data_IF_863269902060
#
_entry.id   IF_863269902060
#
_cell.length_a   1.000
_cell.length_b   1.000
_cell.length_c   1.000
_cell.angle_alpha   90.00
_cell.angle_beta   90.00
_cell.angle_gamma   90.00
#
_symmetry.space_group_name_H-M   'P 1'
#
loop_
_entity.id
_entity.type
_entity.pdbx_description
1 polymer ?
#
# COMPACT_ATOMS: atom_id res chain seq x y z
N UNK A 1 -12.63 -34.38 -12.38
CA UNK A 1 -12.51 -33.57 -13.14
C UNK A 1 -12.70 -31.75 -12.82
N UNK A 2 -12.02 -31.16 -13.23
CA UNK A 2 -12.31 -29.68 -12.56
C UNK A 2 -13.78 -29.26 -12.81
N UNK A 3 -13.97 -28.04 -12.38
CA UNK A 3 -15.30 -27.54 -12.71
C UNK A 3 -14.93 -26.12 -13.60
N UNK A 4 -15.66 -26.27 -14.79
CA UNK A 4 -15.41 -25.05 -15.88
C UNK A 4 -15.77 -23.38 -15.11
N UNK A 5 -15.40 -22.62 -15.19
CA UNK A 5 -15.40 -21.24 -14.58
C UNK A 5 -15.26 -20.30 -15.59
N UNK A 6 -15.99 -19.56 -15.75
CA UNK A 6 -16.00 -18.11 -16.57
C UNK A 6 -15.31 -16.68 -15.90
N UNK A 7 -14.30 -16.96 -16.62
CA UNK A 7 -12.94 -16.03 -16.14
C UNK A 7 -12.98 -15.02 -17.37
N UNK A 8 -13.68 -13.49 -16.66
CA UNK A 8 -13.51 -12.48 -17.65
C UNK A 8 -12.05 -11.39 -17.42
N UNK A 9 -11.22 -11.71 -18.31
CA UNK A 9 -10.06 -10.98 -18.01
C UNK A 9 -9.92 -9.73 -18.59
N UNK A 10 -9.38 -8.54 -18.05
CA UNK A 10 -9.44 -7.10 -18.88
C UNK A 10 -7.91 -7.65 -19.89
N UNK A 11 -8.12 -7.09 -21.11
CA UNK A 11 -7.18 -7.76 -22.40
C UNK A 11 -6.72 -5.77 -22.87
N UNK A 12 -5.57 -5.54 -23.60
CA UNK A 12 -4.98 -4.58 -24.05
C UNK A 12 -3.79 -3.84 -23.30
N UNK A 13 -3.38 -2.36 -23.74
CA UNK A 13 -2.51 -1.98 -23.30
C UNK A 13 -3.03 -0.16 -22.77
N UNK A 14 -2.07 0.68 -22.21
CA UNK A 14 -2.26 1.67 -22.11
C UNK A 14 -3.21 2.96 -22.32
N UNK A 15 -3.93 2.42 -23.34
CA UNK A 15 -5.04 3.50 -23.40
C UNK A 15 -6.58 3.02 -24.14
N UNK A 16 -6.00 1.27 -24.36
CA UNK A 16 -7.17 0.56 -25.10
C UNK A 16 -7.56 -0.61 -24.49
N UNK A 17 -8.17 -1.13 -23.87
CA UNK A 17 -8.43 -2.87 -23.47
C UNK A 17 -9.98 -2.89 -23.20
N UNK A 18 -10.17 -4.29 -23.65
CA UNK A 18 -11.79 -4.88 -22.90
C UNK A 18 -11.90 -6.04 -21.93
N UNK A 19 -12.84 -6.21 -21.63
CA UNK A 19 -13.05 -7.38 -20.97
C UNK A 19 -12.97 -8.50 -22.12
N UNK A 20 -12.32 -9.73 -22.04
CA UNK A 20 -12.17 -10.94 -22.95
C UNK A 20 -12.29 -12.27 -22.11
N UNK A 21 -14.01 -12.64 -22.51
CA UNK A 21 -14.06 -14.14 -21.49
C UNK A 21 -13.73 -15.00 -22.31
N UNK A 22 -13.31 -15.99 -21.39
CA UNK A 22 -12.63 -17.27 -21.12
C UNK A 22 -13.35 -18.40 -20.40
N UNK A 23 -13.25 -19.80 -20.78
CA UNK A 23 -13.01 -20.49 -20.15
C UNK A 23 -12.35 -21.49 -19.35
N UNK A 24 -11.95 -21.81 -18.24
CA UNK A 24 -11.11 -22.00 -17.49
C UNK A 24 -11.36 -23.35 -16.50
N UNK A 25 -10.92 -24.35 -16.76
CA UNK A 25 -10.89 -25.48 -15.97
C UNK A 25 -10.14 -24.99 -14.06
N UNK A 26 -10.83 -24.74 -13.12
CA UNK A 26 -10.57 -24.95 -12.26
C UNK A 26 -10.61 -25.94 -10.96
N UNK A 27 -9.77 -26.92 -10.55
CA UNK A 27 -9.08 -27.83 -9.39
C UNK A 27 -9.51 -27.19 -7.78
N UNK A 28 -10.13 -28.25 -7.02
CA UNK A 28 -9.93 -27.81 -5.55
C UNK A 28 -9.27 -27.28 -4.81
N UNK A 29 -9.24 -26.48 -4.10
CA UNK A 29 -8.21 -25.67 -3.81
C UNK A 29 -7.19 -24.48 -4.27
N UNK A 30 -7.57 -24.42 -5.49
CA UNK A 30 -7.07 -23.44 -6.40
C UNK A 30 -7.30 -21.92 -6.07
N UNK A 31 -6.13 -21.39 -6.43
CA UNK A 31 -6.34 -19.54 -6.43
C UNK A 31 -6.57 -19.67 -7.87
N UNK A 32 -7.17 -18.01 -7.68
CA UNK A 32 -6.84 -17.59 -8.95
C UNK A 32 -6.08 -16.93 -10.09
N UNK A 33 -4.87 -17.02 -9.43
CA UNK A 33 -3.43 -17.12 -9.99
C UNK A 33 -3.05 -18.19 -10.63
N UNK A 34 -3.90 -19.67 -10.18
CA UNK A 34 -3.50 -20.57 -10.46
C UNK A 34 -4.33 -20.58 -12.48
N UNK A 35 -5.70 -20.29 -12.41
CA UNK A 35 -6.36 -19.94 -13.57
C UNK A 35 -5.90 -19.45 -14.28
N UNK A 36 -4.96 -17.92 -14.07
CA UNK A 36 -4.43 -17.50 -14.83
C UNK A 36 -2.99 -17.88 -15.09
N UNK A 37 -2.83 -18.76 -14.41
CA UNK A 37 -1.68 -19.75 -15.40
C UNK A 37 -2.13 -20.35 -16.47
N UNK A 38 -3.00 -21.41 -16.41
CA UNK A 38 -3.53 -22.42 -17.15
C UNK A 38 -4.08 -21.25 -18.54
N UNK A 39 -4.72 -20.49 -18.22
CA UNK A 39 -5.55 -19.62 -19.40
C UNK A 39 -3.94 -19.16 -20.36
N UNK A 40 -3.11 -18.74 -19.21
CA UNK A 40 -1.73 -18.73 -20.30
C UNK A 40 -1.29 -20.16 -21.43
N UNK A 41 -1.41 -20.98 -19.95
CA UNK A 41 -0.67 -22.44 -20.39
C UNK A 41 -1.72 -22.88 -21.77
N UNK A 42 -3.16 -22.42 -22.16
CA UNK A 42 -4.15 -22.95 -23.02
C UNK A 42 -4.59 -22.09 -23.94
N UNK A 43 -5.07 -20.99 -23.51
CA UNK A 43 -5.42 -20.14 -24.46
C UNK A 43 -5.02 -18.77 -25.14
N UNK A 44 -4.25 -18.35 -23.93
CA UNK A 44 -3.61 -17.09 -23.92
C UNK A 44 -2.21 -16.64 -23.55
N UNK A 45 -1.35 -16.97 -24.21
CA UNK A 45 0.29 -17.39 -24.34
C UNK A 45 0.61 -15.96 -24.03
N UNK A 46 -0.04 -14.95 -24.68
CA UNK A 46 0.51 -13.74 -24.80
C UNK A 46 0.12 -12.59 -23.53
N UNK A 47 -0.60 -13.61 -22.56
CA UNK A 47 -1.02 -12.83 -21.31
C UNK A 47 -0.34 -11.99 -20.34
N UNK A 48 -0.30 -10.85 -20.18
CA UNK A 48 0.63 -10.68 -19.39
C UNK A 48 -0.02 -10.44 -18.02
N UNK A 49 0.90 -10.96 -16.80
CA UNK A 49 0.21 -11.27 -15.82
C UNK A 49 2.02 -11.02 -15.03
N UNK A 50 1.78 -10.34 -13.68
CA UNK A 50 3.31 -10.49 -12.84
C UNK A 50 2.74 -11.24 -11.36
N UNK A 51 3.51 -12.10 -11.28
CA UNK A 51 3.58 -12.72 -10.00
C UNK A 51 5.33 -12.97 -9.78
N UNK A 52 5.35 -13.68 -8.73
CA UNK A 52 6.42 -14.31 -8.20
C UNK A 52 6.40 -15.53 -7.14
N UNK A 53 6.18 -14.72 -5.49
CA UNK A 53 5.99 -15.90 -4.55
C UNK A 53 5.49 -17.25 -4.37
N UNK A 54 4.07 -16.50 -4.86
CA UNK A 54 2.47 -17.26 -4.96
C UNK A 54 2.79 -17.92 -3.40
N UNK A 55 2.66 -17.02 -2.19
CA UNK A 55 2.71 -17.61 -1.20
C UNK A 55 2.55 -16.11 -0.25
N UNK A 56 1.85 -15.07 -0.85
CA UNK A 56 0.99 -13.68 -0.58
C UNK A 56 2.00 -13.25 0.28
N UNK A 57 3.30 -13.14 -0.13
CA UNK A 57 4.50 -12.39 0.48
C UNK A 57 5.03 -11.27 -0.36
N UNK A 58 5.14 -11.33 -1.73
CA UNK A 58 5.96 -10.15 -2.35
C UNK A 58 4.95 -9.13 -3.33
N UNK A 59 3.77 -8.83 -2.76
CA UNK A 59 3.10 -8.35 -3.63
C UNK A 59 2.92 -7.97 -5.30
N UNK A 60 3.43 -9.04 -5.79
CA UNK A 60 3.47 -8.98 -7.34
C UNK A 60 2.05 -9.41 -8.11
N UNK A 61 1.45 -10.12 -7.39
CA UNK A 61 0.42 -10.58 -7.78
C UNK A 61 -0.96 -9.46 -7.78
N UNK A 62 -0.80 -8.57 -6.92
CA UNK A 62 -1.69 -7.62 -6.82
C UNK A 62 -2.54 -7.44 -8.84
N UNK A 63 -3.96 -7.57 -7.97
CA UNK A 63 -4.50 -6.80 -9.29
C UNK A 63 -6.41 -6.63 -8.72
N UNK A 64 -7.27 -6.34 -9.62
CA UNK A 64 -8.72 -6.64 -8.91
C UNK A 64 -9.21 -7.43 -9.50
N UNK A 65 -9.48 -8.26 -8.54
CA UNK A 65 -10.92 -9.21 -8.59
C UNK A 65 -12.57 -9.04 -8.44
N UNK A 66 -13.35 -9.49 -9.03
CA UNK A 66 -14.38 -8.89 -8.99
C UNK A 66 -14.11 -7.30 -8.31
N UNK A 67 -13.61 -6.23 -8.84
CA UNK A 67 -13.94 -4.84 -8.68
C UNK A 67 -13.56 -4.56 -7.35
N UNK A 68 -12.66 -5.56 -6.59
CA UNK A 68 -11.89 -5.67 -5.22
C UNK A 68 -10.23 -5.40 -5.53
N UNK A 69 -9.70 -4.62 -5.33
CA UNK A 69 -7.96 -4.87 -4.57
C UNK A 69 -7.44 -6.44 -3.94
N UNK A 70 -6.90 -7.19 -4.80
CA UNK A 70 -6.60 -8.09 -3.73
C UNK A 70 -5.37 -9.16 -4.41
N UNK A 71 -4.54 -10.12 -3.73
CA UNK A 71 -3.39 -10.72 -4.31
C UNK A 71 -3.86 -12.17 -4.87
N UNK A 72 -4.24 -12.24 -6.42
CA UNK A 72 -4.29 -13.17 -7.19
C UNK A 72 -3.89 -14.96 -6.79
N UNK A 73 -2.72 -14.68 -5.88
CA UNK A 73 -1.99 -16.39 -4.95
C UNK A 73 -3.01 -16.35 -3.87
N UNK A 74 -3.60 -15.57 -2.93
CA UNK A 74 -4.54 -15.54 -1.70
C UNK A 74 -5.33 -15.78 -1.97
N UNK A 75 -6.23 -15.24 -3.40
CA UNK A 75 -7.71 -15.14 -3.73
C UNK A 75 -8.56 -17.29 -4.12
N UNK A 76 -8.92 -17.46 -3.18
CA UNK A 76 -9.38 -18.92 -3.12
C UNK A 76 -10.41 -19.22 -4.37
N UNK A 77 -10.43 -20.15 -4.95
CA UNK A 77 -11.84 -20.38 -5.98
C UNK A 77 -12.71 -20.40 -5.06
N UNK A 78 -13.14 -21.15 -3.71
CA UNK A 78 -13.76 -21.29 -2.94
C UNK A 78 -14.63 -19.73 -2.59
N UNK A 79 -14.23 -18.68 -2.64
CA UNK A 79 -14.91 -17.82 -2.52
C UNK A 79 -15.76 -17.48 -2.92
N UNK A 80 -16.00 -17.52 -4.58
CA UNK A 80 -16.89 -17.46 -5.28
C UNK A 80 -18.01 -18.20 -5.55
N UNK A 81 -19.57 -17.71 -5.46
CA UNK A 81 -20.26 -18.83 -5.89
C UNK A 81 -20.45 -19.52 -7.16
N UNK A 82 -20.77 -21.04 -7.20
CA UNK A 82 -20.52 -21.83 -8.42
C UNK A 82 -21.59 -20.80 -9.67
N UNK A 83 -20.79 -20.69 -10.74
CA UNK A 83 -20.92 -20.36 -12.05
C UNK A 83 -21.12 -19.20 -11.94
N UNK A 84 -20.94 -17.96 -10.76
CA UNK A 84 -20.61 -16.48 -11.07
C UNK A 84 -19.27 -16.37 -12.18
N UNK A 85 -19.16 -15.66 -12.88
CA UNK A 85 -18.36 -15.14 -13.72
C UNK A 85 -17.16 -14.62 -12.87
N UNK A 86 -15.62 -14.84 -13.02
CA UNK A 86 -14.88 -14.29 -11.89
C UNK A 86 -14.10 -12.92 -13.27
N UNK A 87 -14.27 -11.64 -12.69
CA UNK A 87 -14.11 -10.74 -13.43
C UNK A 87 -12.35 -10.09 -13.02
N UNK A 88 -11.52 -9.95 -13.73
CA UNK A 88 -9.88 -9.84 -13.73
C UNK A 88 -9.61 -8.81 -14.18
N UNK A 89 -9.31 -7.42 -13.60
CA UNK A 89 -8.98 -5.92 -13.97
C UNK A 89 -7.10 -6.07 -13.31
N UNK A 90 -6.90 -4.64 -14.09
CA UNK A 90 -5.40 -4.46 -13.25
C UNK A 90 -5.70 -3.50 -12.56
N UNK A 91 -4.99 -3.07 -11.49
CA UNK A 91 -4.50 -2.04 -10.38
C UNK A 91 -5.70 -0.52 -11.31
N UNK A 92 -6.60 0.05 -10.49
CA UNK A 92 -7.08 1.11 -11.54
C UNK A 92 -6.25 2.61 -11.04
N UNK A 93 -5.84 2.42 -10.00
CA UNK A 93 -5.19 3.65 -9.36
C UNK A 93 -3.83 3.81 -10.76
N UNK A 94 -2.94 2.68 -11.21
CA UNK A 94 -1.75 2.81 -11.64
C UNK A 94 -1.96 3.02 -13.47
N UNK A 95 -1.17 3.42 -13.81
CA UNK A 95 -1.43 3.47 -15.64
C UNK A 95 -0.95 1.64 -15.78
N UNK A 96 -1.90 1.25 -16.57
CA UNK A 96 -1.83 0.36 -17.33
C UNK A 96 -0.43 -0.21 -18.28
N UNK A 97 0.64 -1.12 -17.98
CA UNK A 97 1.49 -1.34 -19.10
C UNK A 97 1.05 -2.07 -20.10
N UNK A 98 0.46 -3.52 -19.78
CA UNK A 98 -0.26 -4.49 -20.47
C UNK A 98 -1.07 -5.34 -19.69
N UNK A 99 -2.31 -5.54 -20.43
CA UNK A 99 -3.29 -6.26 -19.53
C UNK A 99 -3.15 -6.04 -18.05
N UNK A 100 -2.50 -7.25 -17.26
CA UNK A 100 -2.85 -7.37 -15.98
C UNK A 100 -1.78 -6.57 -15.20
N UNK A 101 -0.88 -5.93 -16.25
CA UNK A 101 0.61 -5.01 -15.46
C UNK A 101 0.40 -3.48 -15.46
N UNK A 102 0.39 -3.20 -14.01
CA UNK A 102 0.86 -1.73 -14.15
C UNK A 102 1.78 -1.23 -14.04
N UNK A 103 2.08 0.35 -14.55
CA UNK A 103 3.13 0.90 -14.07
C UNK A 103 3.09 1.66 -12.48
N UNK A 104 3.84 1.03 -11.36
CA UNK A 104 3.80 1.11 -10.07
C UNK A 104 4.72 2.02 -9.62
N UNK A 105 5.26 2.43 -10.92
CA UNK A 105 6.78 3.72 -10.44
C UNK A 105 6.60 4.73 -9.70
N UNK A 106 5.20 5.56 -9.86
CA UNK A 106 4.72 6.28 -8.82
C UNK A 106 5.06 6.15 -7.21
N UNK A 107 5.13 4.85 -6.88
CA UNK A 107 5.63 4.73 -5.18
C UNK A 107 6.83 4.60 -5.06
N UNK A 108 7.41 4.27 -6.26
CA UNK A 108 9.15 4.29 -6.00
C UNK A 108 9.15 6.07 -6.15
N UNK A 109 8.66 6.54 -6.88
CA UNK A 109 9.28 8.06 -6.67
C UNK A 109 8.75 8.57 -5.20
N UNK A 110 7.55 8.34 -4.70
CA UNK A 110 7.10 9.02 -3.24
C UNK A 110 7.54 7.92 -2.24
N UNK A 111 8.20 6.76 -2.34
CA UNK A 111 9.34 6.84 -1.21
C UNK A 111 10.65 7.35 -1.17
N UNK A 112 10.62 8.03 -2.26
CA UNK A 112 12.40 8.30 -2.31
C UNK A 112 12.25 9.86 -1.33
N UNK A 113 11.18 10.36 -1.50
CA UNK A 113 10.61 11.61 -0.84
C UNK A 113 10.39 12.14 0.63
N UNK A 114 10.74 10.37 0.99
CA UNK A 114 9.94 10.28 2.84
C UNK A 114 11.50 10.24 3.18
N UNK A 115 12.22 11.24 4.01
CA UNK A 115 13.31 11.40 4.65
C UNK A 115 13.75 9.94 5.20
N UNK A 116 14.74 9.20 4.93
CA UNK A 116 14.87 7.98 6.30
C UNK A 116 15.23 8.06 7.40
N UNK A 117 15.16 6.70 8.22
CA UNK A 117 15.67 6.84 9.72
C UNK A 117 17.05 7.45 9.45
N UNK A 118 16.60 8.60 10.93
CA UNK A 118 17.89 9.60 11.73
C UNK A 118 18.32 9.30 12.84
N UNK A 119 19.59 8.13 13.47
CA UNK A 119 19.29 7.82 14.93
C UNK A 119 20.11 8.91 14.97
N UNK A 120 19.85 9.00 16.26
CA UNK A 120 20.82 10.00 17.55
C UNK A 120 22.26 9.80 17.18
N UNK A 121 23.40 10.76 16.85
CA UNK A 121 24.30 10.32 16.98
C UNK A 121 25.06 10.07 17.86
N UNK A 122 24.72 10.91 18.99
CA UNK A 122 25.14 9.94 20.36
C UNK A 122 25.03 8.90 21.15
N UNK A 123 24.24 7.81 20.36
CA UNK A 123 24.49 6.18 20.18
C UNK A 123 25.11 5.08 19.42
N UNK A 124 26.32 5.02 20.07
CA UNK A 124 27.29 3.76 19.45
C UNK A 124 26.38 3.09 18.53
N UNK A 125 27.42 2.62 18.00
CA UNK A 125 26.93 1.09 16.93
C UNK A 125 26.83 0.19 18.03
N UNK A 126 25.94 -0.60 18.13
CA UNK A 126 25.19 -1.94 18.66
C UNK A 126 24.59 -1.54 20.08
N UNK A 127 24.43 -0.43 20.17
CA UNK A 127 23.81 0.02 21.48
C UNK A 127 22.24 0.50 20.98
N UNK A 128 21.93 0.37 19.97
CA UNK A 128 20.34 0.67 20.04
C UNK A 128 19.09 -0.05 20.27
N UNK A 129 19.01 0.28 21.51
CA UNK A 129 17.88 -0.64 22.68
C UNK A 129 16.75 -0.12 22.48
N UNK A 130 15.72 -0.64 22.50
CA UNK A 130 14.34 -0.46 22.69
C UNK A 130 13.70 -1.09 23.60
N UNK A 131 12.52 -0.11 24.43
CA UNK A 131 11.80 -1.10 24.76
C UNK A 131 10.91 -1.64 24.11
N UNK A 132 10.24 -3.07 24.70
CA UNK A 132 9.41 -4.21 24.30
C UNK A 132 8.02 -3.16 23.75
N UNK A 133 7.82 -2.37 24.57
CA UNK A 133 6.75 -1.51 24.33
C UNK A 133 6.27 -0.77 22.75
N UNK A 134 7.45 -0.09 22.64
CA UNK A 134 8.27 0.52 21.26
C UNK A 134 7.99 -0.51 20.15
N UNK A 135 8.58 -1.72 20.41
CA UNK A 135 8.85 -2.35 19.53
C UNK A 135 7.48 -2.88 19.37
N UNK A 136 6.47 -3.19 20.04
CA UNK A 136 5.36 -3.47 19.63
C UNK A 136 3.99 -2.65 19.58
N UNK A 137 4.63 -1.64 18.96
CA UNK A 137 3.75 -0.39 18.70
C UNK A 137 4.53 0.03 17.13
N UNK A 138 5.95 -0.26 16.77
CA UNK A 138 5.76 0.32 15.48
C UNK A 138 6.03 -1.62 14.67
N UNK A 139 5.84 -2.27 15.22
CA UNK A 139 5.89 -3.63 14.33
C UNK A 139 4.52 -4.22 13.37
N UNK A 140 4.05 -3.64 13.67
CA UNK A 140 2.54 -3.92 12.69
C UNK A 140 2.89 -3.55 11.29
N UNK A 141 3.95 -2.26 11.50
CA UNK A 141 3.69 -1.74 10.33
C UNK A 141 4.73 -2.08 9.20
N UNK A 142 5.93 -2.91 9.73
CA UNK A 142 6.57 -3.50 9.07
C UNK A 142 6.31 -4.93 8.64
N UNK A 143 4.76 -5.39 8.63
CA UNK A 143 4.64 -6.36 8.23
C UNK A 143 3.80 -5.85 7.13
N UNK A 144 4.17 -4.84 6.35
CA UNK A 144 3.71 -4.54 4.81
C UNK A 144 4.48 -5.31 3.52
N UNK A 145 4.49 -5.65 3.14
CA UNK A 145 4.46 -6.14 1.49
C UNK A 145 5.09 -5.12 -0.01
N UNK A 146 4.22 -4.31 0.06
CA UNK A 146 4.45 -3.16 -0.57
C UNK A 146 3.35 -3.82 -2.04
N UNK A 147 2.47 -4.50 -1.93
CA UNK A 147 1.35 -5.11 -2.77
C UNK A 147 0.47 -3.53 -2.88
N UNK A 148 0.36 -2.42 -2.87
CA UNK A 148 0.06 -1.40 -3.00
C UNK A 148 -1.65 -1.65 -2.83
N UNK A 149 -2.22 -2.78 -2.84
CA UNK A 149 -3.45 -3.00 -2.89
C UNK A 149 -4.54 -1.64 -2.09
N UNK A 150 -4.02 -1.12 -0.72
CA UNK A 150 -4.07 0.00 -0.41
C UNK A 150 -4.13 1.15 -0.59
N UNK A 151 -3.60 1.37 -1.62
CA UNK A 151 -2.56 2.43 -2.87
C UNK A 151 -4.18 2.38 -3.76
N UNK A 152 -4.74 1.69 -3.97
CA UNK A 152 -5.35 1.08 -5.30
C UNK A 152 -6.76 1.59 -4.87
N UNK A 153 -7.30 0.84 -3.68
CA UNK A 153 -8.75 1.12 -3.39
C UNK A 153 -8.92 2.24 -2.45
N UNK A 154 -7.55 3.15 -2.45
CA UNK A 154 -7.92 4.71 -2.08
C UNK A 154 -8.48 5.62 -3.02
N UNK A 155 -9.66 6.00 -3.02
CA UNK A 155 -11.03 6.95 -3.41
C UNK A 155 -10.01 8.08 -3.84
N UNK A 156 -9.36 8.72 -2.77
CA UNK A 156 -8.36 9.77 -2.86
C UNK A 156 -7.23 9.88 -4.12
N UNK A 157 -6.70 9.13 -4.08
CA UNK A 157 -6.03 8.08 -5.68
C UNK A 157 -6.48 8.10 -6.52
N UNK A 158 -7.53 7.22 -6.35
CA UNK A 158 -7.99 6.40 -7.79
C UNK A 158 -8.88 7.10 -8.43
N UNK A 159 -9.56 7.63 -7.63
CA UNK A 159 -11.22 8.43 -7.94
C UNK A 159 -10.95 10.54 -8.10
N UNK A 160 -10.49 10.57 -7.16
CA UNK A 160 -9.83 12.34 -6.81
C UNK A 160 -8.81 12.38 -7.63
N UNK A 161 -7.91 10.92 -7.91
CA UNK A 161 -6.40 11.66 -9.04
C UNK A 161 -5.33 12.72 -8.10
N UNK A 162 -5.45 12.33 -7.23
CA UNK A 162 -4.62 13.45 -5.76
C UNK A 162 -3.34 12.85 -5.97
N UNK A 163 -2.43 12.24 -6.79
CA UNK A 163 -1.11 11.58 -6.50
C UNK A 163 -0.31 12.70 -6.16
N UNK A 164 -0.50 13.86 -7.05
CA UNK A 164 0.31 14.42 -6.88
C UNK A 164 0.73 15.55 -5.12
N UNK A 165 -0.87 15.44 -4.34
CA UNK A 165 -1.09 16.06 -3.10
C UNK A 165 -1.26 15.55 -2.18
N UNK A 166 -1.31 13.81 -2.64
CA UNK A 166 -1.26 13.04 -1.26
C UNK A 166 -0.62 11.76 -1.52
N UNK A 167 0.41 11.24 -0.30
CA UNK A 167 0.77 10.32 -0.83
C UNK A 167 0.56 8.85 -0.21
N UNK A 168 -0.73 8.54 -0.26
CA UNK A 168 -1.55 7.26 -0.14
C UNK A 168 -1.27 6.60 1.24
N UNK A 169 -2.10 5.89 1.75
CA UNK A 169 -1.85 5.26 2.44
C UNK A 169 -0.66 4.28 2.88
N UNK A 170 0.04 3.37 2.11
CA UNK A 170 1.01 2.77 1.73
C UNK A 170 2.76 3.57 2.70
N UNK A 171 2.29 4.98 2.14
CA UNK A 171 3.43 5.66 2.73
C UNK A 171 2.94 6.61 4.02
N UNK A 172 1.86 6.64 4.71
CA UNK A 172 1.12 7.04 6.02
C UNK A 172 1.78 6.14 6.64
N UNK A 173 1.89 4.94 6.68
CA UNK A 173 2.40 3.88 7.75
C UNK A 173 3.58 3.63 7.44
N UNK A 174 4.27 3.63 6.63
CA UNK A 174 5.87 4.09 6.77
C UNK A 174 6.25 5.32 7.23
N UNK A 175 5.84 6.62 7.13
CA UNK A 175 5.33 7.56 7.88
C UNK A 175 5.57 7.12 9.51
N UNK A 176 4.37 6.56 9.76
CA UNK A 176 4.14 6.64 11.03
C UNK A 176 4.78 5.32 11.84
N UNK A 177 5.61 4.34 11.12
CA UNK A 177 6.95 3.91 11.80
C UNK A 177 7.72 4.34 12.14
N UNK A 178 8.28 5.47 11.10
CA UNK A 178 9.29 6.27 11.54
C UNK A 178 9.21 7.37 12.71
N UNK A 179 7.99 7.77 12.74
CA UNK A 179 7.33 8.59 13.66
C UNK A 179 7.49 8.24 14.95
N UNK A 180 6.99 7.08 15.15
CA UNK A 180 6.93 6.43 16.33
C UNK A 180 8.33 5.92 16.56
N UNK A 181 8.91 5.71 16.41
CA UNK A 181 10.39 4.96 16.31
C UNK A 181 11.02 5.50 17.70
N UNK A 182 11.67 5.51 18.63
CA UNK A 182 11.91 5.95 19.66
C UNK A 182 13.05 6.57 19.44
N UNK A 183 13.97 5.87 18.79
CA UNK A 183 15.93 6.19 18.19
C UNK A 183 15.71 7.23 17.08
N UNK A 184 14.61 7.60 16.38
CA UNK A 184 14.31 8.46 15.28
C UNK A 184 14.13 9.69 15.80
N UNK A 185 15.13 10.63 15.56
CA UNK A 185 15.18 12.03 16.23
C UNK A 185 14.77 12.88 14.72
N UNK A 186 14.36 12.65 13.51
CA UNK A 186 14.03 13.55 12.60
C UNK A 186 12.41 13.91 12.73
N UNK A 187 11.92 15.27 12.73
CA UNK A 187 11.09 15.74 12.70
C UNK A 187 9.94 15.75 11.11
N UNK A 188 9.29 14.59 10.90
CA UNK A 188 9.35 14.86 9.75
C UNK A 188 7.36 15.16 9.70
N UNK A 189 6.27 15.81 11.14
CA UNK A 189 5.24 16.55 10.56
C UNK A 189 4.99 17.71 9.49
N UNK A 190 5.91 18.20 9.92
CA UNK A 190 5.81 19.54 8.75
C UNK A 190 5.55 18.89 7.37
N UNK A 191 6.26 18.05 7.10
CA UNK A 191 6.25 17.28 5.46
C UNK A 191 5.15 16.27 5.76
N UNK A 192 4.31 15.92 6.54
CA UNK A 192 3.62 15.00 7.00
C UNK A 192 2.18 15.95 6.49
N UNK A 193 2.19 16.65 7.16
CA UNK A 193 0.75 18.42 6.54
C UNK A 193 1.11 18.57 5.39
N UNK A 194 2.50 19.22 5.12
CA UNK A 194 2.40 20.09 3.61
C UNK A 194 2.84 19.40 2.25
N UNK A 195 3.47 18.27 2.51
CA UNK A 195 4.24 17.94 1.19
C UNK A 195 3.68 16.26 0.94
N UNK A 196 3.23 15.68 2.10
CA UNK A 196 2.88 14.06 1.97
C UNK A 196 1.06 14.38 2.29
N UNK A 197 0.63 15.42 2.66
CA UNK A 197 -1.28 15.36 2.18
C UNK A 197 -1.78 14.94 3.08
N UNK A 198 -1.58 14.72 4.51
CA UNK A 198 -1.93 13.73 5.43
C UNK A 198 -3.85 14.00 5.43
N UNK A 199 -3.58 15.79 5.44
CA UNK A 199 -5.12 16.50 5.39
C UNK A 199 -6.40 15.60 4.30
N UNK A 200 -5.50 15.21 2.99
CA UNK A 200 -6.82 14.78 2.49
C UNK A 200 -7.12 13.39 2.70
N UNK A 201 -7.02 12.37 3.55
CA UNK A 201 -7.17 11.60 4.10
C UNK A 201 -8.63 11.94 4.84
N UNK A 202 -9.73 10.83 4.52
CA UNK A 202 -11.08 11.05 5.15
C UNK A 202 -11.33 9.84 6.05
N UNK A 203 -10.37 9.11 6.13
CA UNK A 203 -10.79 8.09 7.36
C UNK A 203 -11.52 6.87 7.26
N UNK A 204 -11.96 6.77 5.34
CA UNK A 204 -13.26 5.54 5.54
C UNK A 204 -12.36 3.66 5.63
N UNK A 205 -11.20 4.07 5.84
CA UNK A 205 -10.72 2.49 6.53
C UNK A 205 -10.73 1.55 5.43
N UNK A 206 -11.02 1.89 3.79
CA UNK A 206 -11.06 1.00 2.52
C UNK A 206 -9.27 0.47 2.60
N UNK A 207 -8.37 1.11 2.32
CA UNK A 207 -7.42 0.67 3.06
C UNK A 207 -6.47 -0.56 3.69
N UNK A 208 -7.41 -0.25 4.95
CA UNK A 208 -7.56 -1.21 6.35
C UNK A 208 -7.47 -2.46 5.84
N UNK A 209 -9.17 -2.11 5.19
CA UNK A 209 -9.83 -3.53 4.68
C UNK A 209 -9.30 -4.77 3.67
N UNK A 210 -8.42 -3.85 2.95
CA UNK A 210 -7.71 -4.55 1.57
C UNK A 210 -6.71 -5.65 2.22
N UNK A 211 -6.17 -4.89 3.45
CA UNK A 211 -5.08 -5.63 3.86
C UNK A 211 -4.65 -6.59 4.07
N UNK A 212 -3.56 -7.01 3.05
CA UNK A 212 -3.42 -8.65 3.10
C UNK A 212 -2.58 -9.02 4.41
N UNK A 213 -2.08 -8.25 4.84
CA UNK A 213 -1.28 -8.39 6.56
C UNK A 213 -1.96 -7.98 7.34
N UNK A 214 -3.01 -7.51 7.33
CA UNK A 214 -4.16 -7.08 8.39
C UNK A 214 -3.42 -5.66 8.76
N UNK A 215 -2.77 -5.21 8.52
CA UNK A 215 -2.05 -3.78 9.51
C UNK A 215 -3.21 -2.94 9.22
N UNK A 216 -3.82 -2.36 10.40
CA UNK A 216 -4.45 -1.21 10.65
C UNK A 216 -4.34 -0.33 10.12
N UNK A 217 -4.25 -0.04 8.92
CA UNK A 217 -3.99 1.18 8.37
C UNK A 217 -4.05 3.00 9.22
N UNK A 218 -5.21 2.94 8.93
CA UNK A 218 -5.83 3.90 9.45
C UNK A 218 -6.28 4.16 10.93
N UNK A 219 -6.68 3.29 11.70
CA UNK A 219 -6.73 3.54 13.39
C UNK A 219 -5.37 3.48 13.73
N UNK A 220 -4.30 3.07 13.42
CA UNK A 220 -2.73 2.79 14.15
C UNK A 220 -1.53 3.30 13.46
N UNK A 221 -2.06 3.96 12.33
CA UNK A 221 -0.92 4.27 11.30
C UNK A 221 -1.46 5.98 11.29
N UNK A 222 -2.63 6.46 10.51
CA UNK A 222 -2.99 7.82 9.68
C UNK A 222 -3.37 8.44 10.93
N UNK A 223 -4.50 8.16 11.71
CA UNK A 223 -4.90 8.62 12.66
C UNK A 223 -4.11 9.39 13.78
N UNK A 224 -3.11 8.34 13.96
CA UNK A 224 -2.21 9.35 14.65
C UNK A 224 -1.02 10.14 14.33
N UNK A 225 -0.85 9.97 13.37
CA UNK A 225 -0.31 10.68 12.60
C UNK A 225 -0.91 12.69 11.96
N UNK A 226 -2.31 12.44 11.65
CA UNK A 226 -3.23 13.64 12.19
C UNK A 226 -3.40 13.99 13.15
N UNK A 227 -3.55 13.62 14.46
CA UNK A 227 -3.37 14.08 15.42
C UNK A 227 -2.47 14.30 16.31
N UNK A 228 -1.08 14.00 15.75
CA UNK A 228 0.41 14.85 15.93
C UNK A 228 0.17 16.29 15.60
N UNK A 229 -0.04 16.13 14.09
CA UNK A 229 -0.12 16.97 13.17
C UNK A 229 -0.85 18.40 14.01
N UNK A 230 -2.20 17.96 14.37
CA UNK A 230 -3.09 19.06 14.89
C UNK A 230 -2.34 19.51 16.34
N UNK A 231 -2.20 18.72 16.93
CA UNK A 231 -0.85 19.22 17.98
C UNK A 231 -0.27 19.68 18.22
N UNK A 232 0.74 20.02 16.42
CA UNK A 232 1.78 20.44 16.76
C UNK A 232 1.84 21.74 16.07
N UNK A 233 0.39 21.92 15.03
CA UNK A 233 0.31 22.97 14.04
C UNK A 233 -1.54 23.82 14.54
N UNK A 234 -2.13 23.30 15.04
CA UNK A 234 -3.55 23.79 15.38
C UNK A 234 -4.00 23.73 16.82
N UNK A 235 -3.34 22.96 17.56
CA UNK A 235 -3.60 23.06 19.19
C UNK A 235 -2.82 24.40 19.86
N UNK A 236 -3.73 25.55 20.53
CA UNK A 236 -2.91 26.11 21.22
C UNK A 236 -2.59 25.79 22.40
N UNK A 237 -2.83 25.02 23.20
CA UNK A 237 -2.55 24.76 24.46
C UNK A 237 -1.21 23.99 24.24
N UNK A 238 -1.35 22.99 23.40
CA UNK A 238 -0.21 22.46 23.55
C UNK A 238 0.91 22.87 22.39
N UNK A 239 0.65 23.98 21.97
CA UNK A 239 1.85 24.84 21.21
C UNK A 239 2.31 26.04 23.11
N UNK A 240 1.67 26.27 23.44
CA UNK A 240 2.03 26.97 24.65
C UNK A 240 3.00 26.09 26.02
N UNK A 241 2.40 24.83 26.01
CA UNK A 241 2.68 24.20 26.81
C UNK A 241 4.34 23.52 26.67
N UNK A 242 4.21 23.63 24.93
CA UNK A 242 5.82 23.26 24.44
C UNK A 242 6.66 24.49 24.48
N UNK A 243 6.51 25.42 24.29
CA UNK A 243 7.16 26.30 24.72
C UNK A 243 8.23 27.17 26.26
N UNK A 244 7.05 25.98 26.73
CA UNK A 244 7.63 26.11 28.69
C UNK A 244 8.64 24.85 28.51
N UNK A 245 8.87 23.98 27.98
CA UNK A 245 9.35 22.31 28.22
C UNK A 245 9.85 21.47 27.35
N UNK A 246 9.49 21.57 26.05
CA UNK A 246 9.80 20.68 25.12
C UNK A 246 11.46 20.69 24.19
N UNK A 247 12.62 19.59 24.37
CA UNK A 247 13.41 19.68 23.39
C UNK A 247 12.94 19.82 22.13
N UNK A 248 13.22 20.20 21.13
CA UNK A 248 12.73 20.19 19.43
C UNK A 248 13.90 19.40 18.88
N UNK A 249 12.58 18.18 18.65
CA UNK A 249 13.35 17.87 16.85
C UNK A 249 13.04 18.35 16.08
N UNK A 250 14.77 18.13 15.51
CA UNK A 250 15.07 18.94 14.28
C UNK A 250 14.44 18.27 12.87
N UNK A 251 14.34 19.26 12.22
CA UNK A 251 13.40 19.19 10.82
C UNK A 251 14.43 17.93 10.41
N UNK A 252 13.92 17.09 9.50
CA UNK A 252 14.39 15.86 8.65
C UNK A 252 15.19 16.65 7.76
N UNK A 253 16.49 16.09 6.90
CA UNK A 253 17.13 17.02 6.06
C UNK A 253 16.39 16.96 5.00
N UNK A 254 16.46 18.19 3.87
CA UNK A 254 16.34 18.11 2.67
C UNK A 254 16.83 16.99 2.38
N UNK A 255 15.84 16.45 1.33
CA UNK A 255 16.29 15.72 0.10
C UNK A 255 17.41 16.36 -0.71
N UNK A 256 18.60 16.07 -1.31
CA UNK A 256 19.28 16.51 -2.68
C UNK A 256 18.64 15.97 -3.69
N UNK A 257 17.81 16.74 -4.23
CA UNK A 257 16.90 16.64 -5.29
C UNK A 257 17.62 15.35 -6.72
N UNK A 258 19.32 15.57 -6.36
CA UNK A 258 20.29 14.97 -7.53
C UNK A 258 20.64 13.81 -6.85
N UNK A 259 20.43 12.89 -6.06
CA UNK A 259 21.05 12.04 -5.13
C UNK A 259 20.20 10.88 -5.90
#
# INVERSE_FOLDING_TARGET
MGEKVALQVWRGDAGQGRLTDYQVEANEGEVVLDLLHRLQATQAGDLAVRWNCKAGKCGSCSMEINGRPRLACMTRMSTFEPGEPITVTPLRTFPVIRDLVTDVSFNYAKARQIPSFTPDPSIGLGEFRMQQVDVQRSQEFRKCIECYLCQDVCHILRDQQKQDEFIGPRFMIFLANLDMHPLDTADRLRAIRDDFGSGYCNITKCCTDVCPEHINITDNGIIPLKERVVDRFYDPIARLLRGIGGGKKEPAPALDPDA
#
